data_IF_354198780853
#
_entry.id   IF_354198780853
#
_cell.length_a   1.000
_cell.length_b   1.000
_cell.length_c   1.000
_cell.angle_alpha   90.00
_cell.angle_beta   90.00
_cell.angle_gamma   90.00
#
_symmetry.space_group_name_H-M   'P 1'
#
loop_
_entity.id
_entity.type
_entity.pdbx_description
1 polymer ?
#
# COMPACT_ATOMS: atom_id res chain seq x y z
N UNK A 1 -13.09 -3.48 12.60
CA UNK A 1 -11.87 -2.88 11.57
C UNK A 1 -10.86 -4.17 11.93
N UNK A 2 -10.67 -4.72 10.57
CA UNK A 2 -9.79 -6.12 10.10
C UNK A 2 -8.29 -6.22 11.47
N UNK A 3 -7.85 -7.32 11.82
CA UNK A 3 -6.84 -7.83 12.30
C UNK A 3 -5.47 -7.31 11.31
N UNK A 4 -4.36 -7.48 11.35
CA UNK A 4 -3.36 -7.95 10.31
C UNK A 4 -3.15 -9.07 9.76
N UNK A 5 -3.48 -10.17 10.59
CA UNK A 5 -3.65 -11.64 10.54
C UNK A 5 -4.70 -11.79 9.48
N UNK A 6 -6.02 -11.05 9.74
CA UNK A 6 -6.98 -11.16 8.48
C UNK A 6 -6.69 -10.64 7.81
N UNK A 7 -6.55 -9.19 7.25
CA UNK A 7 -6.18 -8.59 6.22
C UNK A 7 -4.72 -9.71 5.29
N UNK A 8 -3.66 -10.19 5.84
CA UNK A 8 -2.80 -11.08 5.48
C UNK A 8 -3.40 -12.46 4.67
N UNK A 9 -4.39 -13.25 5.65
CA UNK A 9 -5.27 -13.50 4.92
C UNK A 9 -5.64 -13.69 3.88
N UNK A 10 -6.67 -12.52 3.80
CA UNK A 10 -7.59 -12.10 2.79
C UNK A 10 -6.29 -11.91 1.50
N UNK A 11 -5.30 -11.79 1.29
CA UNK A 11 -4.41 -11.47 0.71
C UNK A 11 -4.16 -12.78 0.00
N UNK A 12 -3.26 -13.65 1.13
CA UNK A 12 -2.63 -14.97 0.33
C UNK A 12 -3.87 -15.64 0.00
N UNK A 13 -5.16 -15.54 0.42
CA UNK A 13 -5.94 -16.71 0.35
C UNK A 13 -6.90 -16.45 -1.72
N UNK A 14 -6.77 -15.15 -1.61
CA UNK A 14 -7.37 -14.64 -2.83
C UNK A 14 -6.56 -15.37 -4.13
N UNK A 15 -7.29 -16.19 -4.89
CA UNK A 15 -6.80 -16.63 -6.27
C UNK A 15 -6.61 -16.21 -7.54
N UNK A 16 -7.65 -15.22 -7.60
CA UNK A 16 -7.43 -14.62 -9.11
C UNK A 16 -7.60 -12.91 -9.03
N UNK A 17 -7.68 -12.24 -7.89
CA UNK A 17 -7.99 -10.94 -7.59
C UNK A 17 -6.96 -9.98 -6.83
N UNK A 18 -5.80 -11.22 -6.42
CA UNK A 18 -4.38 -10.52 -5.49
C UNK A 18 -3.60 -11.33 -6.40
N UNK A 19 -2.43 -10.02 -6.63
CA UNK A 19 -1.23 -10.46 -7.76
C UNK A 19 -0.24 -11.41 -6.69
N UNK A 20 0.53 -11.73 -7.35
CA UNK A 20 1.40 -13.13 -6.88
C UNK A 20 2.84 -11.66 -5.98
N UNK A 21 3.10 -11.22 -6.32
CA UNK A 21 4.20 -9.84 -5.63
C UNK A 21 3.38 -9.45 -4.69
N UNK A 22 2.19 -9.17 -4.37
CA UNK A 22 1.50 -8.84 -2.54
C UNK A 22 1.47 -10.52 -1.93
N UNK A 23 0.95 -11.59 -2.06
CA UNK A 23 1.35 -12.63 -1.63
C UNK A 23 2.85 -12.76 -1.28
N UNK A 24 3.84 -12.28 -1.95
CA UNK A 24 5.18 -12.37 -1.57
C UNK A 24 5.65 -11.45 -0.71
N UNK A 25 5.00 -10.31 -0.57
CA UNK A 25 5.20 -9.18 0.15
C UNK A 25 4.46 -9.19 1.47
N UNK A 26 3.66 -9.96 1.61
CA UNK A 26 3.06 -10.26 3.07
C UNK A 26 3.43 -11.70 3.44
N UNK A 27 3.70 -12.87 2.58
CA UNK A 27 4.67 -13.38 3.15
C UNK A 27 5.88 -13.63 3.93
N UNK A 28 6.55 -12.43 3.51
CA UNK A 28 8.11 -11.93 3.95
C UNK A 28 8.69 -12.40 3.10
N UNK A 29 8.36 -12.66 1.70
CA UNK A 29 9.28 -13.50 1.09
C UNK A 29 9.86 -12.96 -0.31
N UNK A 30 9.61 -11.36 -0.41
CA UNK A 30 10.14 -10.30 -1.47
C UNK A 30 11.14 -9.68 -0.13
N UNK A 31 12.05 -9.67 -1.39
CA UNK A 31 13.58 -8.45 -0.75
C UNK A 31 13.37 -7.31 -0.33
N UNK A 32 11.85 -6.76 -0.25
CA UNK A 32 11.52 -5.53 0.52
C UNK A 32 10.81 -5.96 1.50
N UNK A 33 10.76 -7.19 2.35
CA UNK A 33 10.01 -7.20 3.66
C UNK A 33 10.70 -8.62 3.85
N UNK A 34 11.86 -9.45 3.87
CA UNK A 34 12.74 -10.78 4.15
C UNK A 34 13.04 -10.35 5.39
N UNK A 35 13.70 -9.61 5.63
CA UNK A 35 14.43 -8.91 6.65
C UNK A 35 13.35 -7.86 8.05
N UNK A 36 11.90 -7.96 7.45
CA UNK A 36 11.31 -6.89 8.08
C UNK A 36 10.11 -7.53 8.79
N UNK A 37 9.70 -7.12 9.73
CA UNK A 37 8.43 -7.56 10.60
C UNK A 37 7.01 -6.37 9.98
N UNK A 38 5.73 -6.94 9.52
CA UNK A 38 4.74 -6.65 8.75
C UNK A 38 4.52 -5.98 10.37
N UNK A 39 3.87 -4.64 10.49
CA UNK A 39 3.54 -4.15 11.45
C UNK A 39 1.93 -4.01 11.31
N UNK A 40 1.55 -3.34 9.95
CA UNK A 40 0.77 -3.12 9.46
C UNK A 40 0.19 -3.02 7.61
N UNK A 41 -1.38 -2.91 7.27
CA UNK A 41 -0.98 -2.96 5.83
C UNK A 41 -2.02 -2.35 5.49
N UNK A 42 -2.71 -1.68 4.67
CA UNK A 42 -3.80 -1.91 3.93
C UNK A 42 -3.59 -2.40 2.01
N UNK A 43 -4.52 -2.80 1.91
CA UNK A 43 -4.62 -3.10 0.51
C UNK A 43 -6.05 -2.89 -0.12
N UNK A 44 -5.49 -2.02 -1.06
CA UNK A 44 -6.50 -1.63 -2.30
C UNK A 44 -6.80 -2.49 -3.59
N UNK A 45 -7.51 -2.81 -3.16
CA UNK A 45 -8.11 -4.51 -4.46
C UNK A 45 -8.36 -3.18 -6.19
N UNK A 46 -8.28 -4.10 -6.60
CA UNK A 46 -8.46 -4.25 -8.10
C UNK A 46 -10.14 -3.39 -8.47
N UNK A 47 -10.26 -1.74 -9.42
CA UNK A 47 -11.36 -1.72 -9.23
C UNK A 47 -11.85 -2.20 -11.31
N UNK A 48 -12.82 -2.44 -11.27
CA UNK A 48 -13.27 -2.68 -12.34
C UNK A 48 -14.19 -1.82 -13.22
N UNK A 49 -14.30 -1.45 -14.36
CA UNK A 49 -15.65 -0.54 -14.84
C UNK A 49 -16.72 -1.24 -14.61
N UNK A 50 -16.96 -3.17 -14.36
CA UNK A 50 -17.90 -3.17 -13.99
C UNK A 50 -17.37 -4.16 -12.92
N UNK A 51 -17.47 -3.74 -11.30
CA UNK A 51 -17.24 -4.26 -10.64
C UNK A 51 -17.78 -5.95 -10.17
N UNK A 52 -19.22 -6.13 -10.73
CA UNK A 52 -19.88 -7.41 -11.04
C UNK A 52 -19.27 -8.20 -12.16
N UNK A 53 -18.71 -7.82 -13.23
CA UNK A 53 -17.86 -8.67 -14.26
C UNK A 53 -16.07 -8.73 -14.11
N UNK A 54 -15.60 -9.58 -13.88
CA UNK A 54 -14.05 -10.38 -13.26
C UNK A 54 -13.54 -10.06 -14.46
N UNK A 55 -14.09 -10.48 -15.95
CA UNK A 55 -13.27 -10.21 -17.08
C UNK A 55 -13.66 -8.26 -17.66
N UNK A 56 -14.00 -7.46 -16.78
CA UNK A 56 -14.36 -6.16 -16.97
C UNK A 56 -13.23 -5.50 -17.17
N UNK A 57 -12.95 -4.61 -18.33
CA UNK A 57 -11.83 -3.69 -18.16
C UNK A 57 -11.28 -3.25 -16.85
N UNK A 58 -10.26 -3.64 -16.65
CA UNK A 58 -9.40 -3.05 -15.10
C UNK A 58 -9.54 -1.52 -15.04
N UNK A 59 -10.02 -0.28 -14.47
CA UNK A 59 -10.10 0.49 -14.70
C UNK A 59 -8.91 1.63 -13.38
N UNK A 60 -8.93 0.76 -12.22
CA UNK A 60 -7.80 1.36 -11.39
C UNK A 60 -7.25 -0.05 -10.84
N UNK A 61 -5.64 -0.22 -11.32
CA UNK A 61 -4.53 -1.32 -10.80
C UNK A 61 -4.95 -1.35 -9.03
N UNK A 62 -4.67 -2.70 -8.74
CA UNK A 62 -4.69 -2.99 -7.06
C UNK A 62 -2.88 -2.15 -6.61
N UNK A 63 -3.13 -1.81 -5.17
CA UNK A 63 -1.90 -1.77 -4.72
C UNK A 63 -2.55 -1.76 -2.95
N UNK A 64 -0.87 -2.16 -2.69
CA UNK A 64 -0.61 -2.75 -1.22
C UNK A 64 0.36 -0.88 -0.72
N UNK A 65 0.29 -0.80 0.44
CA UNK A 65 1.23 -0.55 1.21
C UNK A 65 1.00 -0.63 2.91
N UNK A 66 2.18 -1.44 2.89
CA UNK A 66 2.78 -2.47 3.96
C UNK A 66 3.90 -1.10 5.16
N UNK A 67 3.83 -0.93 6.68
CA UNK A 67 3.98 -0.48 7.08
C UNK A 67 5.10 -1.67 8.10
N UNK A 68 6.44 -1.60 8.28
CA UNK A 68 6.81 -2.71 8.45
C UNK A 68 8.25 -2.05 9.57
N UNK A 69 8.93 -2.81 10.40
CA UNK A 69 9.77 -2.43 11.36
C UNK A 69 10.98 -1.31 10.39
N UNK A 70 11.42 -1.16 9.68
CA UNK A 70 12.37 -0.10 8.60
C UNK A 70 11.63 1.15 8.11
N UNK A 71 10.50 0.43 7.78
CA UNK A 71 9.88 1.92 6.35
C UNK A 71 8.62 1.65 6.33
N UNK A 72 8.15 1.98 4.87
CA UNK A 72 7.16 1.71 3.96
C UNK A 72 7.14 1.14 2.80
N UNK A 73 6.72 -0.17 2.42
CA UNK A 73 6.73 -1.13 1.17
C UNK A 73 5.59 -0.42 0.55
N UNK A 74 5.61 -0.37 -0.54
CA UNK A 74 4.31 0.48 -1.57
C UNK A 74 4.86 -0.54 -2.66
N UNK A 75 3.64 -1.23 -3.06
CA UNK A 75 3.43 -1.67 -4.60
C UNK A 75 2.45 -1.46 -5.40
N UNK A 76 2.17 -1.28 -6.58
CA UNK A 76 1.38 -1.58 -7.44
C UNK A 76 1.46 -2.17 -8.53
N UNK A 77 0.25 -2.84 -8.78
CA UNK A 77 -0.26 -3.93 -10.02
C UNK A 77 0.34 -3.09 -11.36
N UNK A 78 1.31 -3.47 -12.15
CA UNK A 78 1.02 -3.10 -13.79
C UNK A 78 0.11 -2.85 -14.38
N UNK A 79 -0.25 -1.67 -15.24
CA UNK A 79 -1.21 -0.90 -15.40
C UNK A 79 -0.71 -0.27 -16.89
N UNK A 80 -1.31 0.60 -17.51
CA UNK A 80 -1.01 1.09 -18.82
C UNK A 80 0.18 2.00 -18.88
N UNK A 81 1.12 2.40 -17.66
CA UNK A 81 1.93 3.34 -17.29
C UNK A 81 3.47 2.88 -17.03
N UNK A 82 3.07 1.54 -16.86
CA UNK A 82 4.61 0.93 -15.77
C UNK A 82 5.27 0.40 -16.91
N UNK A 83 6.85 0.62 -16.81
CA UNK A 83 7.43 0.02 -17.55
C UNK A 83 8.07 -1.14 -16.71
N UNK A 84 8.39 -2.19 -17.68
CA UNK A 84 8.43 -3.39 -17.81
C UNK A 84 9.16 -4.20 -16.38
N UNK A 85 10.12 -3.23 -15.59
CA UNK A 85 10.61 -3.30 -14.30
C UNK A 85 9.96 -3.85 -13.87
N UNK A 86 10.49 -5.43 -13.00
CA UNK A 86 10.03 -5.83 -11.98
C UNK A 86 8.57 -7.36 -12.72
N UNK A 87 8.63 -7.01 -14.13
CA UNK A 87 7.28 -8.08 -14.47
C UNK A 87 6.05 -7.39 -14.51
N UNK A 88 6.27 -5.41 -14.60
CA UNK A 88 5.18 -4.93 -14.72
C UNK A 88 5.19 -4.57 -13.34
N UNK A 89 5.54 -4.22 -12.38
CA UNK A 89 5.42 -3.39 -10.67
C UNK A 89 5.69 -2.23 -10.73
N UNK A 90 5.36 -1.36 -10.05
CA UNK A 90 5.85 -0.25 -9.64
C UNK A 90 6.12 -0.56 -7.68
N UNK A 91 7.48 -0.75 -7.28
CA UNK A 91 7.11 -1.39 -6.26
C UNK A 91 8.09 -0.35 -5.33
N UNK A 92 8.55 0.21 -4.18
CA UNK A 92 8.89 1.40 -3.58
C UNK A 92 9.36 1.40 -2.20
N UNK A 93 10.34 1.44 -1.54
CA UNK A 93 10.75 1.01 0.05
C UNK A 93 11.20 2.25 0.41
N UNK A 94 10.65 3.18 1.55
CA UNK A 94 10.80 4.13 1.87
C UNK A 94 11.02 3.87 4.02
N UNK A 95 12.72 4.42 4.11
CA UNK A 95 12.84 4.10 5.23
C UNK A 95 12.19 5.07 6.12
N UNK A 96 12.22 4.84 7.11
CA UNK A 96 10.76 5.81 8.52
C UNK A 96 12.20 7.24 8.40
N UNK A 97 13.38 6.57 8.52
CA UNK A 97 14.44 8.38 8.42
C UNK A 97 14.67 9.70 7.03
N UNK A 98 13.75 8.87 5.89
CA UNK A 98 13.53 9.43 4.74
C UNK A 98 12.23 10.14 5.24
N UNK A 99 11.37 9.49 5.70
CA UNK A 99 9.74 10.48 5.53
C UNK A 99 10.19 11.76 6.10
N UNK A 100 9.94 12.77 5.63
CA UNK A 100 9.13 14.07 5.57
C UNK A 100 8.18 14.60 6.28
N UNK A 101 7.28 14.21 5.44
CA UNK A 101 6.02 14.52 5.59
C UNK A 101 5.11 13.15 5.03
N UNK A 102 3.45 13.08 5.96
CA UNK A 102 2.30 11.86 5.92
C UNK A 102 1.67 12.70 5.71
N UNK A 103 1.07 12.32 4.79
CA UNK A 103 -0.72 13.49 4.94
C UNK A 103 -1.76 12.76 4.54
N UNK A 104 -3.17 13.05 4.69
CA UNK A 104 -4.19 12.29 4.75
C UNK A 104 -5.21 13.65 4.46
N UNK A 105 -5.37 13.28 3.38
CA UNK A 105 -6.95 14.74 2.62
C UNK A 105 -8.03 13.69 2.40
N UNK A 106 -9.00 14.25 2.86
CA UNK A 106 -10.29 13.46 2.77
C UNK A 106 -11.30 14.41 2.81
N UNK A 107 -12.21 14.28 1.44
CA UNK A 107 -13.20 14.71 1.21
C UNK A 107 -14.16 14.17 0.33
N UNK A 108 -15.46 13.87 1.38
CA UNK A 108 -16.38 13.35 0.99
C UNK A 108 -16.44 11.68 0.73
N UNK A 109 -16.66 11.57 -0.13
CA UNK A 109 -16.20 9.74 -1.04
C UNK A 109 -14.72 9.71 -1.55
N UNK A 110 -13.99 10.60 -1.17
CA UNK A 110 -12.66 10.73 -2.17
C UNK A 110 -11.68 11.06 -1.00
N UNK A 111 -10.60 10.03 -0.47
CA UNK A 111 -9.54 10.31 0.08
C UNK A 111 -8.27 10.04 -0.61
N UNK A 112 -7.39 11.13 -0.02
CA UNK A 112 -5.89 10.99 -0.64
C UNK A 112 -4.68 11.14 0.38
N UNK A 113 -3.80 9.67 -0.08
CA UNK A 113 -2.72 9.16 1.06
C UNK A 113 -1.24 10.01 0.68
N UNK A 114 -0.80 10.62 1.17
CA UNK A 114 0.50 10.93 0.43
C UNK A 114 1.85 10.89 1.48
N UNK A 115 2.93 10.25 0.82
CA UNK A 115 4.31 10.15 1.70
C UNK A 115 5.39 10.55 1.00
N UNK A 116 6.19 12.31 1.64
CA UNK A 116 6.90 13.21 1.19
C UNK A 116 7.81 12.52 1.92
N UNK A 117 9.18 12.33 0.67
CA UNK A 117 10.77 12.09 1.67
C UNK A 117 11.55 13.51 1.14
N UNK A 118 12.76 13.96 2.23
CA UNK A 118 13.08 14.38 2.56
C UNK A 118 14.47 15.69 1.04
N UNK A 119 14.23 14.58 0.19
CA UNK A 119 14.63 14.30 -1.22
C UNK A 119 14.43 14.79 -2.12
N UNK A 120 12.83 14.74 -2.15
CA UNK A 120 12.02 14.70 -3.39
C UNK A 120 11.13 16.05 -3.29
N UNK A 121 10.78 16.91 -4.01
CA UNK A 121 9.96 17.92 -4.32
C UNK A 121 8.42 17.33 -4.74
N UNK A 122 7.91 16.21 -4.89
CA UNK A 122 6.83 15.83 -5.37
C UNK A 122 6.73 14.43 -4.45
N UNK A 123 5.75 14.22 -3.50
CA UNK A 123 5.05 12.83 -2.54
C UNK A 123 5.53 11.92 -3.47
N UNK A 124 6.33 10.62 -3.18
CA UNK A 124 6.78 9.59 -3.50
C UNK A 124 6.26 8.38 -3.90
N UNK A 125 5.07 8.54 -2.89
CA UNK A 125 3.64 7.78 -3.09
C UNK A 125 2.44 8.49 -2.81
N UNK A 126 1.62 8.51 -3.82
CA UNK A 126 0.71 9.29 -3.24
C UNK A 126 -0.85 7.92 -4.18
N UNK A 127 -1.49 8.52 -3.58
CA UNK A 127 -2.90 7.31 -3.24
C UNK A 127 -4.29 7.91 -2.76
N UNK A 128 -4.87 7.87 -4.33
CA UNK A 128 -6.24 7.99 -3.70
C UNK A 128 -7.19 6.70 -3.63
N UNK A 129 -8.42 6.55 -2.81
CA UNK A 129 -9.21 5.64 -2.35
C UNK A 129 -10.20 5.78 -1.87
N UNK A 130 -11.54 5.28 -2.04
CA UNK A 130 -12.77 5.70 -1.75
C UNK A 130 -12.94 5.45 0.02
N UNK A 131 -13.24 6.76 0.65
CA UNK A 131 -13.53 6.81 2.19
C UNK A 131 -14.06 6.08 2.90
N UNK A 132 -15.27 5.61 1.49
CA UNK A 132 -16.20 4.40 2.84
C UNK A 132 -15.78 3.15 2.37
N UNK A 133 -14.99 2.80 2.15
CA UNK A 133 -14.11 1.11 2.08
C UNK A 133 -13.03 1.29 2.82
N UNK A 134 -11.95 2.30 2.86
CA UNK A 134 -10.41 2.64 3.37
C UNK A 134 -10.30 3.51 4.38
N UNK A 135 -11.34 4.44 5.29
CA UNK A 135 -11.39 5.54 5.80
C UNK A 135 -10.54 4.67 7.17
N UNK A 136 -11.16 3.78 7.75
CA UNK A 136 -10.53 3.20 8.99
C UNK A 136 -9.53 2.91 8.77
N UNK A 137 -8.90 1.83 7.75
CA UNK A 137 -7.66 1.42 7.24
C UNK A 137 -6.46 2.42 6.97
N UNK A 138 -7.09 3.56 6.16
CA UNK A 138 -5.91 4.77 6.51
C UNK A 138 -5.79 5.37 7.66
N UNK A 139 -6.59 5.47 8.52
CA UNK A 139 -6.33 6.16 9.83
C UNK A 139 -5.78 5.39 10.81
N UNK A 140 -5.88 4.57 10.85
CA UNK A 140 -4.89 2.97 11.68
C UNK A 140 -3.30 3.31 11.18
N UNK A 141 -3.57 3.18 9.35
CA UNK A 141 -1.92 3.10 9.00
C UNK A 141 -1.46 4.11 9.44
N UNK A 142 -1.76 5.15 9.12
CA UNK A 142 -0.98 6.86 9.64
C UNK A 142 -0.84 6.20 11.58
N UNK A 143 -1.68 6.16 12.06
CA UNK A 143 -0.99 6.15 13.25
C UNK A 143 -0.19 5.20 13.68
N UNK A 144 -0.10 4.37 12.94
CA UNK A 144 1.43 2.99 13.43
C UNK A 144 2.75 3.43 13.08
N UNK A 145 2.11 4.09 11.67
CA UNK A 145 3.15 4.99 11.00
C UNK A 145 4.54 5.94 12.06
N UNK A 146 3.02 7.11 12.37
CA UNK A 146 3.36 8.25 13.02
C UNK A 146 4.54 7.32 14.45
N UNK A 147 3.75 6.54 14.97
CA UNK A 147 4.00 6.54 16.41
C UNK A 147 6.06 5.24 15.99
N UNK A 148 5.76 4.66 14.74
CA UNK A 148 7.13 4.07 14.61
C UNK A 148 8.41 4.91 13.97
N UNK A 149 7.76 6.04 13.41
CA UNK A 149 8.73 7.08 12.78
C UNK A 149 9.05 7.92 14.20
N UNK A 150 8.29 8.28 15.65
CA UNK A 150 8.57 8.90 16.39
C UNK A 150 10.01 7.56 17.70
N UNK A 151 9.12 6.75 17.38
CA UNK A 151 10.85 5.58 17.78
C UNK A 151 11.85 5.85 17.04
N UNK A 152 11.75 5.79 15.81
CA UNK A 152 13.01 5.68 15.14
C UNK A 152 13.82 6.63 15.21
N UNK A 153 13.24 8.00 15.30
CA UNK A 153 14.23 9.14 16.17
C UNK A 153 14.71 9.57 17.19
N UNK A 154 14.03 8.55 18.40
CA UNK A 154 14.24 9.29 19.54
C UNK A 154 15.51 7.85 20.31
#
# INVERSE_FOLDING_TARGET
MKTLAEKTNEILESDFDVHHIFKRIVSQESPFTENEEIIELVFIKRKHLDDSDIKSPVQRPAKILVATTHGLVYAEEGFKEIKENYYGYKMKHIYYDKISSLELDICLLHGEFKVETNSSQNPVIELSFNTTQYYEEFEKFIDVVRQKRIKYNS
#
